data_IF_081567221794
#
_entry.id   IF_081567221794
#
_cell.length_a   1.000
_cell.length_b   1.000
_cell.length_c   1.000
_cell.angle_alpha   90.00
_cell.angle_beta   90.00
_cell.angle_gamma   90.00
#
_symmetry.space_group_name_H-M   'P 1'
#
loop_
_entity.id
_entity.type
_entity.pdbx_description
1 polymer ?
#
# COMPACT_ATOMS: atom_id res chain seq x y z
N UNK A 1 -10.23 -7.36 -18.36
CA UNK A 1 -9.04 -7.93 -18.84
C UNK A 1 -7.80 -7.42 -17.87
N UNK A 2 -6.74 -8.20 -17.74
CA UNK A 2 -5.50 -7.50 -17.08
C UNK A 2 -5.44 -6.20 -16.57
N UNK A 3 -6.02 -5.98 -15.16
CA UNK A 3 -5.22 -5.07 -13.96
C UNK A 3 -3.61 -5.97 -13.44
N UNK A 4 -2.88 -6.93 -14.24
CA UNK A 4 -2.53 -7.47 -13.73
C UNK A 4 -1.24 -6.70 -12.90
N UNK A 5 -0.59 -5.47 -13.33
CA UNK A 5 -0.19 -4.65 -12.32
C UNK A 5 -0.48 -3.84 -11.20
N UNK A 6 -1.71 -4.01 -11.36
CA UNK A 6 -2.81 -3.10 -9.82
C UNK A 6 -2.75 -4.45 -8.92
N UNK A 7 -2.90 -5.73 -9.74
CA UNK A 7 -3.30 -6.71 -8.57
C UNK A 7 -1.77 -7.03 -7.98
N UNK A 8 -0.58 -7.15 -9.12
CA UNK A 8 0.72 -7.13 -8.06
C UNK A 8 1.26 -6.59 -6.87
N UNK A 9 0.45 -5.38 -6.68
CA UNK A 9 0.52 -4.72 -5.24
C UNK A 9 -0.21 -5.52 -4.13
N UNK A 10 -1.25 -5.70 -4.28
CA UNK A 10 -2.22 -6.44 -3.39
C UNK A 10 -1.49 -8.06 -3.48
N UNK A 11 -1.71 -8.43 -4.41
CA UNK A 11 -0.70 -9.80 -3.78
C UNK A 11 0.46 -9.51 -3.08
N UNK A 12 1.65 -8.52 -3.30
CA UNK A 12 2.65 -8.84 -2.66
C UNK A 12 2.61 -8.18 -1.03
N UNK A 13 1.19 -6.96 -0.44
CA UNK A 13 0.96 -7.10 0.96
C UNK A 13 0.38 -7.96 1.38
N UNK A 14 -0.53 -9.34 0.71
CA UNK A 14 -0.49 -10.29 1.04
C UNK A 14 0.21 -11.05 1.39
N UNK A 15 1.65 -11.23 0.42
CA UNK A 15 2.45 -12.43 0.72
C UNK A 15 3.66 -11.71 2.21
N UNK A 16 3.71 -10.56 2.35
CA UNK A 16 3.85 -10.26 3.60
C UNK A 16 3.63 -10.64 4.60
N UNK A 17 4.55 -11.17 5.97
CA UNK A 17 4.39 -11.50 7.26
C UNK A 17 3.99 -10.60 8.23
N UNK A 18 3.48 -10.78 9.03
CA UNK A 18 3.14 -10.15 9.95
C UNK A 18 4.10 -9.40 10.68
N UNK A 19 5.38 -9.58 10.53
CA UNK A 19 6.64 -9.16 10.75
C UNK A 19 6.77 -7.85 9.90
N UNK A 20 7.24 -8.29 8.80
CA UNK A 20 7.28 -7.52 7.41
C UNK A 20 5.91 -6.38 7.15
N UNK A 21 5.13 -6.43 7.64
CA UNK A 21 3.80 -5.87 7.90
C UNK A 21 3.88 -4.88 8.85
N UNK A 22 4.69 -4.99 10.00
CA UNK A 22 4.96 -4.10 11.48
C UNK A 22 6.41 -3.68 10.88
N UNK A 23 7.34 -3.43 10.34
CA UNK A 23 7.88 -3.10 9.51
C UNK A 23 7.82 -1.95 8.79
N UNK A 24 7.39 -2.38 7.98
CA UNK A 24 6.61 -1.23 6.78
C UNK A 24 5.79 0.01 7.65
N UNK A 25 5.26 -0.59 8.98
CA UNK A 25 4.14 1.02 9.54
C UNK A 25 5.24 1.25 10.21
N UNK A 26 6.50 1.06 10.51
CA UNK A 26 7.51 1.92 11.72
C UNK A 26 8.09 2.65 10.61
N UNK A 27 8.53 1.58 9.57
CA UNK A 27 9.43 2.91 8.44
C UNK A 27 8.42 4.01 7.91
N UNK A 28 6.99 3.64 7.48
CA UNK A 28 6.08 4.86 7.40
C UNK A 28 6.24 5.73 8.20
N UNK A 29 5.67 5.09 9.69
CA UNK A 29 5.85 6.02 10.12
C UNK A 29 7.22 7.71 10.54
N UNK A 30 8.01 6.54 10.05
CA UNK A 30 9.00 7.81 10.25
C UNK A 30 9.71 8.72 8.82
N UNK A 31 9.24 8.20 7.76
CA UNK A 31 8.96 9.23 6.66
C UNK A 31 8.49 9.65 6.54
N UNK A 32 7.34 9.60 6.93
CA UNK A 32 5.63 10.68 6.78
C UNK A 32 6.03 11.74 7.77
N UNK A 33 5.54 13.10 7.37
CA UNK A 33 4.74 13.93 8.09
C UNK A 33 3.42 13.63 8.67
N UNK A 34 3.48 13.73 9.62
CA UNK A 34 1.80 13.62 10.19
C UNK A 34 0.46 13.38 9.54
N UNK A 35 1.21 14.50 8.30
CA UNK A 35 -0.80 14.51 7.78
C UNK A 35 -0.78 14.15 6.42
N UNK A 36 0.52 13.46 6.23
CA UNK A 36 0.66 12.62 5.04
C UNK A 36 0.84 11.20 4.49
N UNK A 37 -0.32 10.64 5.80
CA UNK A 37 -0.37 9.41 6.30
C UNK A 37 -1.09 8.53 4.98
N UNK A 38 -1.17 8.96 3.87
CA UNK A 38 -1.69 8.44 2.87
C UNK A 38 -1.97 7.09 2.29
N UNK A 39 -0.91 6.92 2.19
CA UNK A 39 0.03 5.42 1.93
C UNK A 39 -0.32 4.61 2.90
N UNK A 40 -0.26 4.76 3.97
CA UNK A 40 -0.49 4.01 5.30
C UNK A 40 -2.02 3.38 5.27
N UNK A 41 -2.82 4.29 5.02
CA UNK A 41 -4.38 4.15 4.86
C UNK A 41 -4.55 3.23 3.33
N UNK A 42 -4.08 3.28 2.47
CA UNK A 42 -4.06 2.73 1.44
C UNK A 42 -3.56 1.44 1.79
N UNK A 43 -2.57 1.47 2.31
CA UNK A 43 -2.03 -0.11 2.72
C UNK A 43 -3.08 -1.02 3.75
N UNK A 44 -3.60 -0.22 4.60
CA UNK A 44 -3.96 -0.96 5.98
C UNK A 44 -5.53 -1.17 4.74
N UNK A 45 -6.33 -0.16 3.93
CA UNK A 45 -7.07 -0.52 3.27
C UNK A 45 -6.76 -1.74 2.64
N UNK A 46 -5.79 -1.86 1.54
CA UNK A 46 -5.14 -2.90 0.77
C UNK A 46 -5.41 -4.27 1.51
N UNK A 47 -4.77 -4.54 2.72
CA UNK A 47 -4.64 -5.73 3.58
C UNK A 47 -5.80 -6.26 4.54
N UNK A 48 -6.10 -5.41 4.70
CA UNK A 48 -8.06 -6.15 4.93
C UNK A 48 -8.77 -6.42 3.77
N UNK A 49 -8.51 -6.48 2.82
CA UNK A 49 -9.10 -6.76 1.26
C UNK A 49 -8.76 -8.66 1.57
N UNK A 50 -10.16 -9.29 1.31
CA UNK A 50 -9.75 -10.60 0.75
C UNK A 50 -9.47 -11.05 -0.23
N UNK A 51 -10.26 -10.21 -1.59
CA UNK A 51 -9.99 -10.22 -2.56
C UNK A 51 -9.76 -8.66 -2.95
N UNK A 52 -8.95 -8.62 -4.17
CA UNK A 52 -8.75 -6.94 -4.75
C UNK A 52 -10.28 -6.20 -5.33
N UNK A 53 -10.58 -5.64 -4.54
CA UNK A 53 -11.70 -4.74 -5.07
C UNK A 53 -10.70 -3.52 -5.41
N UNK A 54 -9.95 -2.97 -6.37
CA UNK A 54 -9.49 -1.44 -6.95
C UNK A 54 -10.52 -0.50 -6.80
N UNK A 55 -12.21 -0.84 -7.13
CA UNK A 55 -12.69 0.35 -7.44
C UNK A 55 -13.17 0.45 -6.19
N UNK A 56 -13.38 0.00 -5.01
CA UNK A 56 -13.88 0.44 -3.39
C UNK A 56 -12.44 1.02 -3.04
N UNK A 57 -11.66 0.58 -3.26
CA UNK A 57 -10.37 2.18 -2.87
C UNK A 57 -10.55 2.93 -3.53
N UNK A 58 -10.67 3.11 -4.80
CA UNK A 58 -10.55 4.37 -5.98
C UNK A 58 -11.90 5.00 -5.24
N UNK A 59 -12.81 4.86 -4.43
CA UNK A 59 -14.00 5.23 -4.74
C UNK A 59 -13.83 6.26 -2.99
N UNK A 60 -12.94 5.48 -2.32
CA UNK A 60 -12.44 5.93 -1.10
C UNK A 60 -11.25 7.11 -1.06
N UNK A 61 -10.37 6.84 -2.04
CA UNK A 61 -9.60 7.69 -2.09
C UNK A 61 -8.96 8.79 -3.16
N UNK A 62 -10.19 8.83 -4.51
CA UNK A 62 -10.41 9.50 -5.55
C UNK A 62 -9.16 8.92 -6.70
N UNK A 63 -9.59 8.75 -7.93
CA UNK A 63 -8.88 7.94 -9.17
C UNK A 63 -7.36 8.83 -9.37
N UNK A 64 -7.28 10.39 -8.83
CA UNK A 64 -6.03 10.75 -9.14
C UNK A 64 -4.95 10.64 -8.07
N UNK A 65 -5.52 11.08 -6.91
CA UNK A 65 -4.43 10.42 -5.75
C UNK A 65 -4.50 8.96 -5.76
N UNK A 66 -5.14 8.17 -5.87
CA UNK A 66 -5.30 6.75 -5.69
C UNK A 66 -3.46 6.44 -6.43
N UNK A 67 -3.86 6.46 -7.93
CA UNK A 67 -2.98 6.05 -8.35
C UNK A 67 -1.49 6.49 -8.11
N UNK A 68 -1.44 8.10 -7.67
CA UNK A 68 0.05 8.61 -7.31
C UNK A 68 0.27 7.87 -5.61
N UNK A 69 -0.54 7.53 -4.56
CA UNK A 69 -0.42 7.19 -3.48
C UNK A 69 -0.26 5.76 -4.18
N UNK A 70 -0.91 4.85 -4.85
CA UNK A 70 -0.66 3.83 -5.29
C UNK A 70 1.04 2.97 -5.31
N UNK A 71 1.76 4.18 -6.40
CA UNK A 71 2.91 4.17 -6.75
C UNK A 71 3.86 4.52 -5.57
N UNK A 72 3.60 5.41 -4.55
CA UNK A 72 4.79 5.87 -3.33
C UNK A 72 4.46 4.43 -3.05
N UNK A 73 3.08 3.94 -2.45
CA UNK A 73 2.92 3.00 -1.57
C UNK A 73 3.94 1.63 -1.90
N UNK A 74 3.99 1.30 -3.42
CA UNK A 74 4.68 0.17 -3.94
C UNK A 74 6.27 0.52 -3.41
N UNK A 75 6.78 1.53 -3.47
CA UNK A 75 8.32 1.80 -3.69
C UNK A 75 8.09 2.71 -1.83
N UNK A 76 8.07 2.71 -1.47
CA UNK A 76 7.60 2.62 0.07
C UNK A 76 7.95 0.97 0.61
N UNK A 77 6.80 0.16 -0.06
CA UNK A 77 7.22 -1.50 0.31
C UNK A 77 8.22 -2.22 0.36
N UNK A 78 8.51 -1.52 -0.89
CA UNK A 78 10.20 -2.21 -1.86
C UNK A 78 11.22 -2.05 -0.51
N UNK A 79 11.42 -0.74 -0.47
CA UNK A 79 12.10 0.25 0.33
C UNK A 79 12.31 -0.17 2.05
N UNK A 80 11.31 -1.06 2.17
CA UNK A 80 10.88 -1.04 3.57
C UNK A 80 11.42 -2.69 4.08
N UNK A 81 11.13 -3.28 2.96
CA UNK A 81 12.19 -4.97 2.54
C UNK A 81 13.87 -4.75 2.54
N UNK A 82 14.30 -3.96 1.72
CA UNK A 82 15.52 -4.32 1.10
C UNK A 82 16.35 -2.83 2.62
N UNK A 83 15.65 -2.40 3.45
CA UNK A 83 15.95 -1.58 4.48
C UNK A 83 16.89 -2.38 6.25
N UNK A 84 15.81 -3.79 5.92
CA UNK A 84 15.91 -4.98 6.33
C UNK A 84 16.40 -6.29 5.88
#
# INVERSE_FOLDING_TARGET
MSNKASDSLFRLIKSLTKVEKRNFKLYASRHTAAEDNNYVRLFNAIDAQREYDEQAITRRFGVRQFSIVKARLYDAVLRSLDAF
#
